data_IF_347973602844
#
_entry.id   IF_347973602844
#
_cell.length_a   1.000
_cell.length_b   1.000
_cell.length_c   1.000
_cell.angle_alpha   90.00
_cell.angle_beta   90.00
_cell.angle_gamma   90.00
#
_symmetry.space_group_name_H-M   'P 1'
#
loop_
_entity.id
_entity.type
_entity.pdbx_description
1 polymer ?
#
# COMPACT_ATOMS: atom_id res chain seq x y z
N UNK A 1 2.63 -26.69 -70.22
CA UNK A 1 2.92 -25.78 -68.93
C UNK A 1 1.55 -25.28 -67.98
N UNK A 2 1.80 -25.90 -66.78
CA UNK A 2 0.70 -25.95 -66.06
C UNK A 2 1.48 -25.33 -64.43
N UNK A 3 0.70 -24.18 -64.38
CA UNK A 3 1.70 -23.25 -63.56
C UNK A 3 0.60 -24.02 -62.01
N UNK A 4 1.76 -24.54 -60.64
CA UNK A 4 1.41 -24.33 -59.62
C UNK A 4 1.64 -23.58 -59.43
N UNK A 5 0.29 -23.33 -58.34
CA UNK A 5 -0.06 -22.20 -57.60
C UNK A 5 0.45 -22.41 -56.03
N UNK A 6 1.48 -21.80 -55.26
CA UNK A 6 1.67 -21.38 -54.25
C UNK A 6 0.83 -21.35 -53.49
N UNK A 7 0.09 -21.98 -52.20
CA UNK A 7 -0.92 -21.24 -51.63
C UNK A 7 0.63 -20.72 -50.45
N UNK A 8 -0.17 -20.07 -48.89
CA UNK A 8 0.81 -19.45 -48.20
C UNK A 8 1.17 -20.36 -47.45
N UNK A 9 2.38 -20.04 -46.67
CA UNK A 9 3.27 -20.86 -46.28
C UNK A 9 2.77 -21.43 -44.76
N UNK A 10 2.23 -22.54 -44.82
CA UNK A 10 1.89 -23.08 -43.64
C UNK A 10 2.60 -22.39 -42.50
N UNK A 11 2.03 -22.61 -41.18
CA UNK A 11 2.58 -22.49 -39.59
C UNK A 11 3.22 -23.43 -39.35
N UNK A 12 3.97 -23.49 -38.82
CA UNK A 12 5.32 -24.50 -38.54
C UNK A 12 4.16 -25.16 -37.37
N UNK A 13 3.98 -26.62 -38.24
CA UNK A 13 3.42 -27.81 -36.96
C UNK A 13 4.40 -27.70 -35.48
N UNK A 14 3.53 -26.95 -34.59
CA UNK A 14 4.66 -27.82 -33.18
C UNK A 14 4.13 -28.99 -32.79
N UNK A 15 4.96 -30.13 -33.26
CA UNK A 15 4.97 -31.25 -32.78
C UNK A 15 5.09 -31.46 -31.25
N UNK A 16 3.81 -31.16 -30.58
CA UNK A 16 4.11 -32.21 -29.18
C UNK A 16 4.17 -33.34 -29.47
N UNK A 17 5.41 -33.83 -29.24
CA UNK A 17 5.69 -35.10 -28.87
C UNK A 17 4.11 -35.84 -28.47
N UNK A 18 3.91 -37.28 -28.87
CA UNK A 18 2.68 -37.89 -28.13
C UNK A 18 3.27 -37.95 -26.49
N UNK A 19 1.79 -37.52 -25.95
CA UNK A 19 1.95 -37.55 -24.46
C UNK A 19 2.34 -38.85 -23.99
N UNK A 20 3.60 -38.81 -22.95
CA UNK A 20 4.48 -40.14 -22.67
C UNK A 20 3.44 -41.35 -21.82
N UNK A 21 3.34 -42.17 -22.46
CA UNK A 21 2.16 -43.46 -22.53
C UNK A 21 2.91 -43.87 -21.09
N UNK A 22 1.83 -43.61 -19.84
CA UNK A 22 2.04 -44.07 -18.27
C UNK A 22 2.34 -43.19 -17.33
N UNK A 23 2.40 -41.90 -17.57
CA UNK A 23 2.67 -40.65 -16.87
C UNK A 23 1.38 -40.66 -16.05
N UNK A 24 0.96 -41.23 -15.20
CA UNK A 24 0.29 -41.13 -14.04
C UNK A 24 0.65 -40.74 -13.10
N UNK A 25 0.95 -39.19 -13.20
CA UNK A 25 2.29 -39.03 -11.67
C UNK A 25 1.45 -39.11 -10.47
N UNK A 26 1.81 -40.68 -9.88
CA UNK A 26 1.56 -41.38 -8.45
C UNK A 26 2.11 -40.32 -7.38
N UNK A 27 3.00 -39.61 -8.02
CA UNK A 27 3.67 -38.24 -7.06
C UNK A 27 2.23 -37.34 -6.64
N UNK A 28 2.66 -37.52 -4.83
CA UNK A 28 1.63 -36.53 -4.81
C UNK A 28 2.17 -35.30 -4.72
N UNK A 29 0.83 -34.42 -4.82
CA UNK A 29 1.15 -33.35 -5.05
C UNK A 29 2.00 -32.76 -4.40
N UNK A 30 3.32 -32.09 -4.67
CA UNK A 30 3.85 -31.28 -4.09
C UNK A 30 3.39 -30.32 -3.02
N UNK A 31 3.57 -31.18 -1.56
CA UNK A 31 2.89 -30.40 -0.49
C UNK A 31 3.65 -29.10 -0.59
N UNK A 32 2.65 -28.36 -0.75
CA UNK A 32 3.48 -26.50 -1.15
C UNK A 32 4.03 -26.28 0.39
N UNK A 33 5.15 -26.27 0.46
CA UNK A 33 5.77 -25.90 1.67
C UNK A 33 4.87 -24.85 2.69
N UNK A 34 4.82 -24.61 4.18
CA UNK A 34 4.29 -23.83 4.36
C UNK A 34 5.12 -22.45 4.03
N UNK A 35 6.47 -22.82 4.21
CA UNK A 35 7.21 -21.73 4.07
C UNK A 35 6.81 -20.84 2.52
N UNK A 36 6.49 -21.65 1.44
CA UNK A 36 6.11 -21.00 0.53
C UNK A 36 4.61 -19.60 0.49
N UNK A 37 4.18 -20.57 1.63
CA UNK A 37 2.60 -19.58 1.91
C UNK A 37 3.42 -18.10 2.67
N UNK A 38 4.32 -18.16 3.53
CA UNK A 38 4.77 -17.17 4.33
C UNK A 38 5.49 -16.59 3.75
N UNK A 39 6.57 -17.22 2.76
CA UNK A 39 7.28 -16.02 1.77
C UNK A 39 5.90 -15.34 0.85
N UNK A 40 5.09 -15.83 0.26
CA UNK A 40 3.99 -15.23 -0.59
C UNK A 40 3.67 -13.89 0.22
N UNK A 41 3.21 -14.05 1.41
CA UNK A 41 2.57 -12.85 2.80
C UNK A 41 3.64 -12.11 2.82
N UNK A 42 5.04 -12.17 3.78
CA UNK A 42 5.98 -11.33 3.29
C UNK A 42 6.37 -10.40 1.86
N UNK A 43 6.65 -10.91 0.75
CA UNK A 43 6.43 -10.38 -0.59
C UNK A 43 5.11 -9.39 -0.63
N UNK A 44 3.96 -9.74 -0.52
CA UNK A 44 2.92 -8.81 -0.27
C UNK A 44 2.80 -8.35 0.80
N UNK A 45 3.12 -8.58 1.85
CA UNK A 45 3.34 -7.37 2.79
C UNK A 45 4.62 -6.00 2.90
N UNK A 46 5.70 -6.98 2.17
CA UNK A 46 6.97 -6.25 2.06
C UNK A 46 6.61 -5.04 1.08
N UNK A 47 5.42 -5.18 -0.21
CA UNK A 47 5.34 -4.59 -1.21
C UNK A 47 4.37 -2.95 -0.71
N UNK A 48 3.80 -3.62 0.49
CA UNK A 48 3.01 -2.52 0.78
C UNK A 48 3.82 -1.48 2.31
N UNK A 49 4.54 -2.44 2.96
CA UNK A 49 5.81 -1.76 3.61
C UNK A 49 6.87 -0.67 2.82
N UNK A 50 7.28 -0.94 1.72
CA UNK A 50 7.97 -0.34 0.98
C UNK A 50 7.21 1.07 0.40
N UNK A 51 5.94 0.72 -0.25
CA UNK A 51 4.87 2.15 -0.84
C UNK A 51 4.80 2.75 0.63
N UNK A 52 4.83 2.49 1.67
CA UNK A 52 4.15 3.37 3.31
C UNK A 52 5.29 3.92 3.19
N UNK A 53 6.83 3.89 3.01
CA UNK A 53 8.12 4.19 3.43
C UNK A 53 8.34 5.15 2.24
N UNK A 54 8.10 4.86 0.99
CA UNK A 54 8.17 5.98 0.01
C UNK A 54 7.34 6.77 -0.01
N UNK A 55 6.21 6.85 0.71
CA UNK A 55 5.02 7.76 0.60
C UNK A 55 5.30 8.93 1.98
N UNK A 56 6.07 8.41 2.94
CA UNK A 56 6.03 9.39 4.35
C UNK A 56 7.11 9.54 4.70
N UNK A 57 8.32 8.94 4.73
CA UNK A 57 9.50 8.52 4.97
C UNK A 57 10.43 8.74 4.50
N UNK A 58 10.20 8.08 2.82
CA UNK A 58 11.49 9.18 2.06
C UNK A 58 12.15 10.07 2.16
N UNK A 59 13.23 10.65 1.37
CA UNK A 59 13.60 11.49 1.36
C UNK A 59 14.05 12.17 -0.04
N UNK A 60 12.93 13.13 -0.45
CA UNK A 60 13.08 13.43 -2.00
C UNK A 60 13.84 14.32 -2.65
N UNK A 61 14.26 15.03 -1.73
CA UNK A 61 14.78 16.54 -1.23
C UNK A 61 13.80 17.88 -0.91
N UNK A 62 14.09 18.83 -1.24
CA UNK A 62 13.39 20.19 -0.95
C UNK A 62 12.42 20.65 -1.84
N UNK A 63 12.67 19.84 -3.03
CA UNK A 63 11.44 20.34 -4.07
C UNK A 63 9.88 19.39 -3.47
N UNK A 64 8.87 20.35 -4.23
CA UNK A 64 7.63 19.75 -4.15
C UNK A 64 7.39 18.12 -5.13
N UNK A 65 6.97 17.15 -4.29
CA UNK A 65 6.98 15.47 -4.89
C UNK A 65 5.57 15.32 -5.03
N UNK A 66 5.18 13.90 -5.78
CA UNK A 66 4.05 13.39 -5.95
C UNK A 66 3.46 12.90 -4.45
N UNK A 67 3.73 12.60 -3.22
CA UNK A 67 3.45 12.13 -2.32
C UNK A 67 4.16 13.32 -1.45
N UNK A 68 4.16 14.86 -1.54
CA UNK A 68 3.79 15.71 -0.54
C UNK A 68 2.36 16.14 -0.12
N UNK A 69 1.14 16.29 -1.41
CA UNK A 69 -0.16 16.11 -0.61
C UNK A 69 -0.23 15.10 0.37
N UNK A 70 0.01 13.71 0.30
CA UNK A 70 -0.38 13.20 1.41
C UNK A 70 0.68 13.22 2.60
N UNK A 71 1.44 13.78 2.34
CA UNK A 71 2.49 14.36 3.96
C UNK A 71 1.71 14.84 4.66
N UNK A 72 1.43 16.55 4.03
CA UNK A 72 0.09 17.42 4.22
C UNK A 72 -1.23 16.93 4.92
N UNK A 73 -1.30 16.03 4.20
CA UNK A 73 -3.25 15.51 4.68
C UNK A 73 -2.45 15.05 5.99
N UNK A 74 -1.69 14.10 6.37
CA UNK A 74 -1.10 13.20 7.69
C UNK A 74 -1.02 14.02 8.53
N UNK A 75 -0.34 15.47 8.22
CA UNK A 75 0.18 16.23 9.33
C UNK A 75 -0.75 16.70 9.53
N UNK A 76 -1.76 17.45 9.17
CA UNK A 76 -3.12 17.82 9.28
C UNK A 76 -3.85 16.56 10.61
N UNK A 77 -3.53 15.50 10.05
CA UNK A 77 -4.66 14.42 10.86
C UNK A 77 -3.78 14.15 12.11
N UNK A 78 -2.51 14.39 11.99
CA UNK A 78 -1.62 14.05 13.28
C UNK A 78 -2.06 15.57 14.67
N UNK A 79 -2.07 16.50 13.56
CA UNK A 79 -2.57 17.70 14.35
C UNK A 79 -3.77 17.95 14.97
N UNK A 80 -4.99 17.43 14.32
CA UNK A 80 -6.25 17.38 14.54
C UNK A 80 -6.32 16.20 15.74
N UNK A 81 -5.76 15.16 15.53
CA UNK A 81 -5.47 14.08 16.70
C UNK A 81 -5.05 14.68 18.25
N UNK A 82 -3.73 15.31 17.87
CA UNK A 82 -3.17 16.05 19.20
C UNK A 82 -3.92 17.38 19.53
N UNK A 83 -4.85 17.95 18.67
CA UNK A 83 -5.20 18.84 19.28
C UNK A 83 -6.53 18.98 19.98
N UNK A 84 -7.08 19.76 20.92
CA UNK A 84 -8.73 19.87 20.65
C UNK A 84 -9.60 20.31 19.68
N UNK A 85 -10.76 19.22 19.75
CA UNK A 85 -11.29 19.81 18.51
C UNK A 85 -11.84 21.07 18.66
N UNK A 86 -12.12 22.14 17.20
CA UNK A 86 -12.63 22.99 17.51
C UNK A 86 -14.17 23.64 18.36
N UNK A 87 -14.42 22.49 18.88
CA UNK A 87 -15.56 22.42 19.72
C UNK A 87 -15.24 22.55 21.03
N UNK A 88 -13.94 21.53 21.35
CA UNK A 88 -13.51 21.47 22.65
C UNK A 88 -12.63 23.18 23.18
N UNK A 89 -12.20 23.55 21.88
CA UNK A 89 -11.44 24.16 22.10
C UNK A 89 -12.26 25.90 22.68
N UNK A 90 -12.94 25.81 21.40
CA UNK A 90 -14.54 26.79 22.47
C UNK A 90 -15.15 26.56 23.55
N UNK A 91 -15.05 25.43 23.94
CA UNK A 91 -15.20 25.28 25.36
C UNK A 91 -13.90 25.76 26.14
N UNK A 92 -12.82 25.61 25.69
CA UNK A 92 -11.77 25.61 27.09
C UNK A 92 -11.48 26.81 27.14
N UNK A 93 -11.70 27.84 26.17
CA UNK A 93 -11.51 29.43 25.43
C UNK A 93 -12.85 29.43 26.75
N UNK A 94 -13.81 29.21 26.87
CA UNK A 94 -14.98 29.82 27.77
C UNK A 94 -14.87 29.55 29.46
N UNK A 95 -14.11 28.22 28.92
CA UNK A 95 -14.03 27.79 31.09
C UNK A 95 -12.90 28.98 31.00
N UNK A 96 -11.42 29.18 30.39
CA UNK A 96 -10.72 30.13 31.12
C UNK A 96 -10.73 31.17 30.90
N UNK A 97 -12.39 31.94 30.43
CA UNK A 97 -12.58 33.43 30.42
C UNK A 97 -13.08 33.50 31.76
N UNK A 98 -14.09 32.22 32.30
CA UNK A 98 -14.89 32.52 33.55
C UNK A 98 -13.88 32.26 34.59
N UNK A 99 -13.04 31.97 34.51
CA UNK A 99 -12.08 31.82 35.54
C UNK A 99 -11.43 32.91 35.75
N UNK A 100 -10.80 34.04 35.33
CA UNK A 100 -10.39 35.11 34.93
C UNK A 100 -11.14 36.26 36.07
N UNK A 101 -12.09 36.75 36.81
CA UNK A 101 -12.27 37.17 37.65
C UNK A 101 -13.18 36.64 39.34
N UNK A 102 -12.23 35.90 40.27
CA UNK A 102 -12.66 35.89 40.89
C UNK A 102 -11.27 36.16 42.61
N UNK A 103 -10.38 35.84 42.46
CA UNK A 103 -9.38 36.12 43.14
C UNK A 103 -8.30 36.98 43.64
N UNK A 104 -8.92 38.78 43.01
CA UNK A 104 -7.80 39.69 43.45
C UNK A 104 -8.44 40.71 44.51
N UNK A 105 -9.89 39.91 44.97
CA UNK A 105 -10.16 40.82 46.03
C UNK A 105 -10.31 40.37 47.68
N UNK A 106 -9.23 39.53 47.42
CA UNK A 106 -8.54 39.37 48.84
C UNK A 106 -8.38 40.55 49.86
N UNK A 107 -8.69 41.31 50.42
CA UNK A 107 -8.09 41.73 51.83
C UNK A 107 -7.26 41.02 52.79
N UNK A 108 -5.92 41.80 52.74
CA UNK A 108 -5.35 40.97 54.07
C UNK A 108 -5.31 42.11 55.13
#
# INVERSE_FOLDING_TARGET
MVQRSEGPPSAPEFHYGPPLPGRTSNIPPPTRPKLHRYVAIASYVSVGVISVYNIFYADYGKEEHVFSPARRWLDQQKTAFWTLSPAEQAAADRLKRQEVPRDTDRPT
#
